data_IF_162689569944
#
_entry.id   IF_162689569944
#
_cell.length_a   1.000
_cell.length_b   1.000
_cell.length_c   1.000
_cell.angle_alpha   90.00
_cell.angle_beta   90.00
_cell.angle_gamma   90.00
#
_symmetry.space_group_name_H-M   'P 1'
#
loop_
_entity.id
_entity.type
_entity.pdbx_description
1 polymer ?
#
# COMPACT_ATOMS: atom_id res chain seq x y z
N UNK A 1 17.03 -13.47 -9.96
CA UNK A 1 16.09 -12.84 -9.18
C UNK A 1 14.68 -13.15 -9.00
N UNK A 2 13.96 -13.35 -8.29
CA UNK A 2 12.55 -13.54 -8.37
C UNK A 2 11.97 -12.31 -8.87
N UNK A 3 10.80 -12.20 -9.90
CA UNK A 3 10.84 -10.86 -10.95
C UNK A 3 9.41 -10.05 -10.06
N UNK A 4 8.63 -10.76 -9.07
CA UNK A 4 7.66 -10.47 -8.18
C UNK A 4 7.69 -10.97 -7.27
N UNK A 5 7.79 -10.14 -5.79
CA UNK A 5 7.65 -9.99 -4.53
C UNK A 5 5.83 -10.20 -4.15
N UNK A 6 5.47 -10.53 -3.55
CA UNK A 6 4.14 -11.51 -2.99
C UNK A 6 4.33 -10.90 -1.40
N UNK A 7 3.37 -10.02 -1.08
CA UNK A 7 3.05 -9.37 0.43
C UNK A 7 1.83 -9.87 0.52
N UNK A 8 1.45 -10.14 1.37
CA UNK A 8 0.53 -11.50 2.06
C UNK A 8 -0.25 -10.50 3.27
N UNK A 9 -1.25 -9.36 3.12
CA UNK A 9 -1.92 -8.40 4.06
C UNK A 9 -2.87 -9.47 4.90
N UNK A 10 -2.59 -10.29 6.16
CA UNK A 10 -3.97 -10.81 7.11
C UNK A 10 -4.27 -9.53 7.98
N UNK A 11 -5.85 -10.08 7.99
CA UNK A 11 -6.20 -9.38 9.16
C UNK A 11 -7.44 -10.11 9.54
N UNK A 12 -7.82 -9.73 10.89
CA UNK A 12 -8.23 -10.05 12.11
C UNK A 12 -9.38 -8.61 11.73
N UNK A 13 -10.55 -8.35 11.04
CA UNK A 13 -11.63 -7.45 10.75
C UNK A 13 -12.36 -7.66 11.75
N UNK A 14 -12.81 -8.64 12.91
CA UNK A 14 -13.53 -8.39 14.15
C UNK A 14 -12.88 -7.60 14.74
N UNK A 15 -11.71 -8.23 15.28
CA UNK A 15 -10.84 -7.60 16.38
C UNK A 15 -10.03 -6.25 16.05
N UNK A 16 -10.09 -5.97 14.73
CA UNK A 16 -9.44 -4.03 14.00
C UNK A 16 -10.63 -3.77 14.30
N UNK A 17 -12.50 -3.88 14.07
CA UNK A 17 -13.48 -3.00 14.62
C UNK A 17 -13.48 -3.02 15.90
N UNK A 18 -13.62 -4.21 16.47
CA UNK A 18 -13.94 -3.80 18.05
C UNK A 18 -12.90 -2.49 18.75
N UNK A 19 -11.53 -2.57 18.21
CA UNK A 19 -10.40 -2.29 18.82
C UNK A 19 -10.61 -0.84 18.61
N UNK A 20 -10.79 -0.51 17.23
CA UNK A 20 -10.49 0.43 16.13
C UNK A 20 -8.98 0.38 15.78
N UNK A 21 -8.72 -0.22 15.71
CA UNK A 21 -6.93 -0.42 15.40
C UNK A 21 -6.73 -1.22 14.81
N UNK A 22 -5.65 -1.33 13.57
CA UNK A 22 -5.43 -2.94 13.21
C UNK A 22 -3.77 -3.10 14.42
N UNK A 23 -3.44 -2.82 14.59
CA UNK A 23 -2.55 -2.90 16.05
C UNK A 23 -2.87 -4.16 16.60
N UNK A 24 -2.26 -4.38 17.74
CA UNK A 24 -2.04 -5.48 18.88
C UNK A 24 -2.40 -6.69 18.38
N UNK A 25 -2.28 -6.98 16.67
CA UNK A 25 -2.25 -8.71 16.44
C UNK A 25 -3.84 -8.47 15.55
N UNK A 26 -4.30 -7.37 14.99
CA UNK A 26 -5.47 -7.34 14.33
C UNK A 26 -4.62 -7.54 12.62
N UNK A 27 -3.68 -7.17 12.55
CA UNK A 27 -2.80 -7.14 11.21
C UNK A 27 -1.50 -7.94 11.58
N UNK A 28 -1.06 -8.44 10.65
CA UNK A 28 0.35 -9.37 9.88
C UNK A 28 0.01 -9.13 8.25
N UNK A 29 1.59 -9.16 8.67
CA UNK A 29 2.09 -8.49 7.03
C UNK A 29 3.48 -9.57 6.36
N UNK A 30 3.19 -10.69 5.47
CA UNK A 30 4.12 -11.42 5.68
C UNK A 30 4.35 -11.10 3.87
N UNK A 31 5.95 -11.51 3.27
CA UNK A 31 6.56 -11.53 2.26
C UNK A 31 7.13 -12.81 1.94
N UNK A 32 7.30 -13.23 0.21
CA UNK A 32 7.96 -14.08 -0.08
C UNK A 32 9.26 -13.44 -0.74
N UNK A 33 9.72 -12.07 -0.25
CA UNK A 33 11.43 -11.98 -0.53
C UNK A 33 12.49 -12.89 -0.05
N UNK A 34 13.25 -13.36 -1.40
CA UNK A 34 14.39 -14.20 -1.03
C UNK A 34 15.35 -13.59 -0.33
N UNK A 35 15.51 -12.11 -0.48
CA UNK A 35 16.46 -11.67 0.14
C UNK A 35 16.65 -10.64 1.98
N UNK A 36 16.01 -11.49 2.15
CA UNK A 36 15.76 -11.75 3.75
C UNK A 36 14.82 -10.28 3.94
N UNK A 37 13.92 -9.86 4.08
CA UNK A 37 13.14 -9.46 4.69
C UNK A 37 12.93 -9.20 6.28
N UNK A 38 12.63 -8.13 7.12
CA UNK A 38 12.35 -8.14 8.37
C UNK A 38 11.40 -8.00 9.15
N UNK A 39 10.58 -8.38 10.52
CA UNK A 39 9.48 -8.25 10.53
C UNK A 39 8.45 -9.43 9.99
N UNK A 40 8.53 -9.74 9.46
CA UNK A 40 7.98 -10.99 8.72
C UNK A 40 6.69 -10.96 10.44
N UNK A 41 5.42 -11.42 10.03
CA UNK A 41 3.79 -11.73 10.94
C UNK A 41 3.89 -10.24 11.45
N UNK A 42 3.98 -8.96 11.49
CA UNK A 42 4.37 -7.73 12.41
C UNK A 42 4.03 -6.77 11.07
N UNK A 43 3.14 -5.68 11.86
CA UNK A 43 2.76 -4.21 11.30
C UNK A 43 4.14 -3.65 10.57
N UNK A 44 5.46 -3.52 11.39
CA UNK A 44 6.33 -3.55 10.95
C UNK A 44 7.44 -4.57 9.33
N UNK A 45 6.66 -4.96 8.77
CA UNK A 45 7.12 -5.91 7.66
C UNK A 45 8.37 -4.48 7.40
N UNK A 46 9.70 -5.23 6.72
CA UNK A 46 10.09 -4.26 6.40
C UNK A 46 10.70 -5.25 4.96
N UNK A 47 9.66 -5.33 4.10
CA UNK A 47 10.14 -5.75 2.50
C UNK A 47 11.14 -5.64 2.16
N UNK A 48 12.25 -6.62 1.52
CA UNK A 48 13.72 -6.63 0.86
C UNK A 48 13.10 -6.57 -0.64
N UNK A 49 13.65 -5.50 -1.43
CA UNK A 49 13.08 -5.70 -2.86
C UNK A 49 14.46 -4.79 -3.53
N UNK A 50 13.88 -5.34 -4.45
CA UNK A 50 15.04 -4.66 -5.72
C UNK A 50 14.62 -3.83 -6.77
N UNK A 51 15.48 -3.29 -7.74
CA UNK A 51 14.73 -2.01 -8.76
C UNK A 51 14.17 -3.02 -10.26
N UNK A 52 13.50 -2.84 -10.61
CA UNK A 52 12.28 -3.44 -11.66
C UNK A 52 11.51 -4.96 -11.03
N UNK A 53 11.44 -4.76 -10.00
CA UNK A 53 10.33 -5.78 -9.38
C UNK A 53 9.32 -5.45 -9.25
N UNK A 54 8.53 -6.13 -9.30
CA UNK A 54 6.94 -6.08 -9.39
C UNK A 54 6.83 -6.26 -7.80
N UNK A 55 6.04 -5.36 -6.89
CA UNK A 55 5.73 -5.64 -5.34
C UNK A 55 4.23 -6.01 -6.06
N UNK A 56 3.49 -7.12 -5.73
CA UNK A 56 1.88 -7.44 -5.28
C UNK A 56 1.52 -7.56 -3.64
N UNK A 57 0.54 -6.67 -3.12
CA UNK A 57 -0.10 -6.89 -1.76
C UNK A 57 -1.35 -7.20 -1.94
N UNK A 58 -1.66 -8.52 -1.53
CA UNK A 58 -2.89 -9.18 -1.36
C UNK A 58 -3.61 -9.12 -0.21
N UNK A 59 -4.75 -8.46 0.51
CA UNK A 59 -5.69 -8.30 1.54
C UNK A 59 -6.23 -10.06 1.63
N UNK A 60 -6.13 -10.51 2.89
CA UNK A 60 -6.68 -11.66 3.69
C UNK A 60 -7.77 -11.38 4.54
N UNK A 61 -8.71 -12.04 4.86
CA UNK A 61 -9.21 -11.58 5.83
C UNK A 61 -8.77 -13.11 6.66
N UNK A 62 -8.81 -12.88 8.17
CA UNK A 62 -9.31 -14.16 9.31
C UNK A 62 -10.16 -14.85 9.28
N UNK A 63 -11.42 -14.12 9.09
CA UNK A 63 -12.67 -14.36 9.37
C UNK A 63 -13.61 -14.21 7.94
N UNK A 64 -14.41 -15.16 7.55
CA UNK A 64 -15.13 -15.59 6.03
C UNK A 64 -16.20 -14.50 5.95
N UNK A 65 -16.39 -13.71 7.23
CA UNK A 65 -17.84 -12.89 6.98
C UNK A 65 -17.95 -11.97 6.51
N UNK A 66 -16.61 -10.98 6.93
CA UNK A 66 -15.75 -9.44 7.09
C UNK A 66 -15.16 -9.38 6.22
N UNK A 67 -15.02 -8.69 4.85
CA UNK A 67 -14.40 -8.62 3.96
C UNK A 67 -13.49 -7.43 4.17
N UNK A 68 -11.90 -7.71 3.33
CA UNK A 68 -10.92 -6.56 3.87
C UNK A 68 -10.52 -5.96 2.57
N UNK A 69 -10.56 -4.85 1.65
CA UNK A 69 -10.07 -4.52 0.74
C UNK A 69 -8.72 -3.52 1.23
N UNK A 70 -7.61 -3.24 0.41
CA UNK A 70 -6.85 -2.27 0.76
C UNK A 70 -7.19 -1.24 -0.32
N UNK A 71 -7.79 -0.20 0.41
CA UNK A 71 -8.46 0.95 -0.56
C UNK A 71 -7.57 1.77 -0.87
N UNK A 72 -6.03 2.26 -0.43
CA UNK A 72 -4.75 2.69 -0.56
C UNK A 72 -3.60 2.48 0.17
N UNK A 73 -2.64 2.82 -0.97
CA UNK A 73 -1.29 2.33 -0.45
C UNK A 73 -0.60 3.44 -0.57
N UNK A 74 0.33 4.44 0.17
CA UNK A 74 1.12 6.26 0.20
C UNK A 74 1.80 5.82 0.40
N UNK A 75 3.10 6.06 -0.24
CA UNK A 75 4.48 6.30 0.31
C UNK A 75 4.80 7.60 1.34
N UNK A 76 5.07 7.12 2.56
CA UNK A 76 5.50 8.55 3.48
C UNK A 76 6.47 9.46 3.16
N UNK A 77 6.75 10.54 2.32
CA UNK A 77 7.46 11.55 2.58
C UNK A 77 8.31 11.22 3.63
N UNK A 78 9.14 10.42 3.59
CA UNK A 78 10.18 10.28 4.88
C UNK A 78 11.62 10.00 5.36
N UNK A 79 12.34 9.18 3.86
CA UNK A 79 13.80 8.89 3.60
C UNK A 79 13.97 10.20 4.03
N UNK A 80 15.19 10.30 4.88
CA UNK A 80 16.22 10.71 5.13
C UNK A 80 16.89 11.47 4.14
N UNK A 81 16.64 12.89 3.61
CA UNK A 81 17.44 13.56 2.49
C UNK A 81 17.83 15.00 3.54
N UNK A 82 19.03 15.21 2.98
CA UNK A 82 19.87 16.47 3.17
C UNK A 82 20.10 16.47 1.29
N UNK A 83 18.51 17.49 0.88
CA UNK A 83 19.07 18.32 -0.18
C UNK A 83 19.55 19.26 0.02
N UNK A 84 20.98 19.26 -0.27
CA UNK A 84 21.77 21.06 -0.76
C UNK A 84 20.71 21.47 -1.48
N UNK A 85 20.07 22.61 -0.90
CA UNK A 85 19.67 24.10 -1.67
C UNK A 85 20.43 24.04 -3.17
N UNK A 86 20.13 24.15 -4.57
CA UNK A 86 20.01 25.41 -5.37
C UNK A 86 19.18 24.63 -6.73
N UNK A 87 17.95 24.91 -7.12
CA UNK A 87 18.01 25.87 -8.42
C UNK A 87 16.48 25.49 -8.54
N UNK A 88 16.40 27.67 -8.22
CA UNK A 88 15.08 28.16 -8.57
C UNK A 88 15.27 28.43 -10.28
N UNK A 89 14.22 27.81 -10.81
CA UNK A 89 13.96 28.64 -12.31
C UNK A 89 12.45 28.56 -12.22
N UNK A 90 11.72 30.23 -12.75
CA UNK A 90 10.59 30.54 -12.52
C UNK A 90 10.22 30.24 -13.90
N UNK A 91 8.72 29.54 -14.21
CA UNK A 91 8.01 29.78 -15.76
C UNK A 91 6.83 30.07 -15.38
N UNK A 92 6.18 31.18 -15.84
CA UNK A 92 4.86 31.81 -15.90
C UNK A 92 4.10 31.56 -16.66
N UNK A 93 3.21 30.88 -16.40
CA UNK A 93 1.50 31.18 -16.84
C UNK A 93 1.33 30.97 -18.44
N UNK A 94 -0.08 30.24 -19.02
CA UNK A 94 -1.56 30.49 -18.46
C UNK A 94 -2.60 29.36 -18.65
N UNK A 95 -3.75 29.65 -17.92
CA UNK A 95 -4.50 28.76 -17.85
C UNK A 95 -5.20 28.82 -19.22
N UNK A 96 -6.42 27.98 -19.64
CA UNK A 96 -7.54 28.49 -20.05
C UNK A 96 -8.57 27.09 -19.66
N UNK A 97 -10.07 27.39 -19.11
CA UNK A 97 -11.15 26.44 -20.15
C UNK A 97 -11.39 25.26 -18.88
N UNK A 98 -12.52 26.03 -17.98
CA UNK A 98 -13.56 24.69 -17.33
C UNK A 98 -14.39 24.00 -18.34
N UNK A 99 -14.26 22.81 -18.40
CA UNK A 99 -15.32 21.95 -18.85
C UNK A 99 -15.94 21.20 -18.00
N UNK A 100 -17.01 20.96 -17.61
CA UNK A 100 -18.40 20.50 -16.84
C UNK A 100 -18.26 19.39 -17.68
N UNK A 101 -17.43 18.43 -17.62
CA UNK A 101 -17.79 17.16 -18.02
C UNK A 101 -18.58 15.65 -17.14
N UNK A 102 -19.92 15.88 -17.33
CA UNK A 102 -20.42 14.69 -16.66
C UNK A 102 -19.84 13.60 -17.57
N UNK A 103 -19.94 12.35 -16.45
CA UNK A 103 -20.42 11.02 -16.83
C UNK A 103 -19.44 10.14 -18.00
N UNK A 104 -18.12 9.04 -17.67
CA UNK A 104 -18.14 8.86 -17.99
C UNK A 104 -16.46 7.84 -17.37
N UNK A 105 -15.77 6.30 -16.55
CA UNK A 105 -16.81 5.18 -17.03
C UNK A 105 -15.71 4.68 -16.18
N UNK A 106 -16.59 4.25 -14.70
CA UNK A 106 -15.81 2.94 -13.98
C UNK A 106 -16.47 2.08 -14.96
N UNK A 107 -15.77 1.24 -15.25
CA UNK A 107 -16.17 0.56 -16.18
C UNK A 107 -15.23 -0.71 -15.85
N UNK A 108 -14.95 -1.00 -14.59
CA UNK A 108 -14.72 -2.62 -13.78
C UNK A 108 -15.67 -3.11 -12.90
N UNK A 109 -16.95 -2.82 -12.87
CA UNK A 109 -17.75 -3.82 -11.97
C UNK A 109 -18.40 -4.58 -12.85
N UNK A 110 -18.59 -5.67 -13.01
CA UNK A 110 -19.00 -6.89 -13.56
C UNK A 110 -20.43 -7.57 -12.51
N UNK A 111 -21.12 -7.48 -12.15
CA UNK A 111 -21.88 -7.48 -11.66
C UNK A 111 -22.50 -9.14 -11.50
N UNK A 112 -21.22 -9.52 -10.98
CA UNK A 112 -21.31 -11.24 -10.21
C UNK A 112 -20.45 -11.05 -8.87
N UNK A 113 -20.57 -11.42 -7.93
CA UNK A 113 -20.25 -11.83 -6.39
C UNK A 113 -19.07 -11.86 -7.03
N UNK A 114 -18.42 -10.71 -6.78
CA UNK A 114 -16.72 -10.97 -7.35
C UNK A 114 -16.14 -11.22 -5.75
N UNK A 115 -15.64 -12.58 -5.64
CA UNK A 115 -15.30 -12.68 -4.64
C UNK A 115 -13.78 -12.63 -4.95
N UNK A 116 -13.29 -11.99 -6.29
CA UNK A 116 -11.98 -11.47 -6.79
C UNK A 116 -11.27 -10.65 -5.94
N UNK A 117 -10.09 -11.76 -5.18
CA UNK A 117 -9.59 -10.27 -3.95
C UNK A 117 -8.61 -9.76 -4.76
N UNK A 118 -9.16 -8.22 -4.59
CA UNK A 118 -8.34 -6.86 -5.02
C UNK A 118 -7.04 -6.71 -4.86
N UNK A 119 -6.20 -7.40 -5.75
CA UNK A 119 -4.81 -7.77 -5.66
C UNK A 119 -4.24 -5.52 -5.89
N UNK A 120 -3.48 -5.23 -5.25
CA UNK A 120 -2.75 -4.26 -5.52
C UNK A 120 -1.27 -4.63 -6.02
N UNK A 121 -0.93 -3.97 -7.16
CA UNK A 121 0.73 -3.94 -7.53
C UNK A 121 1.31 -2.34 -7.72
N UNK A 122 2.59 -2.77 -7.60
CA UNK A 122 3.75 -1.59 -8.29
C UNK A 122 5.06 -2.25 -8.22
N UNK A 123 5.41 -1.19 -9.64
CA UNK A 123 7.12 -1.41 -9.88
C UNK A 123 8.18 -0.85 -9.05
N UNK A 124 9.09 -1.77 -8.22
CA UNK A 124 10.03 -1.02 -7.67
C UNK A 124 10.57 0.09 -8.31
N UNK A 125 11.14 1.13 -7.99
CA UNK A 125 11.45 2.45 -9.31
C UNK A 125 13.17 2.07 -9.41
N UNK A 126 14.15 2.84 -10.08
CA UNK A 126 15.45 2.31 -9.77
C UNK A 126 16.31 3.22 -9.72
N UNK A 127 15.72 4.53 -9.02
CA UNK A 127 16.05 5.35 -8.33
C UNK A 127 15.77 5.67 -6.64
N UNK A 128 15.14 4.27 -6.30
CA UNK A 128 14.87 4.12 -4.92
C UNK A 128 16.61 3.90 -4.12
N UNK A 129 16.49 4.61 -3.18
CA UNK A 129 18.16 4.84 -2.39
C UNK A 129 18.34 3.15 -1.82
N UNK A 130 19.30 3.00 -1.83
CA UNK A 130 19.76 1.06 -1.50
C UNK A 130 19.51 1.77 0.45
N UNK A 131 19.14 0.93 0.62
CA UNK A 131 19.84 0.50 2.67
C UNK A 131 18.87 1.22 3.60
N UNK A 132 18.09 2.24 2.40
CA UNK A 132 17.11 3.58 3.22
C UNK A 132 15.32 2.64 3.16
N UNK A 133 14.75 2.57 4.30
CA UNK A 133 13.54 2.00 4.29
C UNK A 133 12.23 3.45 3.90
N UNK A 134 11.63 2.44 2.98
CA UNK A 134 10.29 3.71 2.50
C UNK A 134 9.76 3.12 3.17
N UNK A 135 9.05 3.44 4.01
CA UNK A 135 7.48 3.56 4.77
C UNK A 135 6.61 3.85 3.88
N UNK A 136 5.34 3.00 4.06
CA UNK A 136 3.93 3.67 3.47
C UNK A 136 3.15 3.15 4.23
N UNK A 137 2.06 3.90 4.18
CA UNK A 137 0.72 4.10 4.87
C UNK A 137 0.17 3.11 3.88
N UNK A 138 -0.76 2.11 4.84
CA UNK A 138 -1.44 0.93 4.09
C UNK A 138 -2.84 1.44 4.74
N UNK A 139 -3.78 1.92 3.73
CA UNK A 139 -5.49 2.09 4.38
C UNK A 139 -6.00 0.71 3.74
N UNK A 140 -6.95 0.51 4.70
CA UNK A 140 -8.06 -1.25 4.81
C UNK A 140 -8.99 -0.54 5.16
N UNK A 141 -10.04 -1.14 3.90
CA UNK A 141 -11.73 -0.85 4.28
C UNK A 141 -12.34 -2.27 4.88
N UNK A 142 -12.44 -2.24 5.81
CA UNK A 142 -12.59 -3.68 6.72
C UNK A 142 -14.40 -4.03 6.34
N UNK A 143 -15.06 -2.78 6.34
CA UNK A 143 -17.04 -3.17 5.85
C UNK A 143 -17.20 -1.92 5.62
N UNK A 144 -18.50 -1.90 5.03
CA UNK A 144 -19.08 -0.36 4.76
C UNK A 144 -18.97 0.50 5.79
N UNK A 145 -19.17 1.77 5.48
CA UNK A 145 -19.53 3.27 6.72
C UNK A 145 -18.34 3.54 7.01
N UNK A 146 -18.27 4.90 7.61
CA UNK A 146 -17.05 6.20 8.11
C UNK A 146 -16.13 5.52 8.87
N UNK A 147 -16.34 4.68 9.36
CA UNK A 147 -15.75 4.01 10.55
C UNK A 147 -15.00 3.05 10.42
N UNK A 148 -15.06 2.48 8.84
CA UNK A 148 -14.56 0.79 8.80
C UNK A 148 -13.31 1.10 7.81
N UNK A 149 -13.35 1.97 8.05
CA UNK A 149 -11.39 2.59 7.57
C UNK A 149 -10.49 2.75 8.58
N UNK A 150 -8.88 1.70 8.55
CA UNK A 150 -8.43 1.83 9.61
C UNK A 150 -7.11 1.67 8.71
N UNK A 151 -6.00 2.23 8.84
CA UNK A 151 -4.72 2.54 8.89
C UNK A 151 -3.28 2.07 9.53
N UNK A 152 -2.22 1.10 9.21
CA UNK A 152 -1.02 1.65 9.60
C UNK A 152 0.00 2.20 8.94
N UNK A 153 0.91 3.00 9.19
CA UNK A 153 2.27 3.96 8.72
C UNK A 153 4.03 3.17 8.89
N UNK A 154 3.17 1.82 9.14
CA UNK A 154 4.57 1.01 9.89
C UNK A 154 5.91 0.40 9.09
N UNK A 155 4.88 -0.13 7.71
CA UNK A 155 5.73 -1.33 7.21
C UNK A 155 6.34 -0.29 5.67
N UNK A 156 7.00 -1.18 5.18
CA UNK A 156 8.17 -0.46 4.21
C UNK A 156 8.72 -1.33 3.23
N UNK A 157 9.81 -0.97 1.72
CA UNK A 157 10.19 -1.30 1.23
C UNK A 157 11.48 -0.99 1.14
N UNK A 158 12.80 -1.94 1.13
CA UNK A 158 13.74 -1.64 1.30
C UNK A 158 14.52 -2.48 0.52
N UNK A 159 14.99 -1.15 -0.62
CA UNK A 159 16.22 -2.16 -1.70
C UNK A 159 17.51 -1.84 -1.23
N UNK A 160 17.74 -3.40 -1.19
CA UNK A 160 18.97 -4.39 -1.04
C UNK A 160 19.93 -4.15 -2.20
#
# INVERSE_FOLDING_TARGET
MKQRISIVVMVDAVGALSDRTLHNGNISLVDDSPAGSKHQGTPDLVTAVAPGQVVQWTPIHVDVQTPVEIQAIEFLSGAAVPHPADQAVPSTVPAPGVVSGTGADATGSNGRENYDLLVWEGVVPYDMTPGVPYRYRLSLRLHEGPNSVLHIDSPALLRV
#
